data_IF_660550538992
#
_entry.id   IF_660550538992
#
_cell.length_a   1.000
_cell.length_b   1.000
_cell.length_c   1.000
_cell.angle_alpha   90.00
_cell.angle_beta   90.00
_cell.angle_gamma   90.00
#
_symmetry.space_group_name_H-M   'P 1'
#
loop_
_entity.id
_entity.type
_entity.pdbx_description
1 polymer ?
#
# COMPACT_ATOMS: atom_id res chain seq x y z
N UNK A 1 15.72 -19.37 9.15
CA UNK A 1 16.29 -17.58 8.26
C UNK A 1 17.46 -17.98 8.78
N UNK A 2 18.80 -17.81 8.38
CA UNK A 2 19.99 -17.39 8.37
C UNK A 2 20.32 -16.59 7.92
N UNK A 3 21.41 -15.24 8.52
CA UNK A 3 21.71 -14.31 8.40
C UNK A 3 21.76 -13.81 7.06
N UNK A 4 22.04 -14.95 6.27
CA UNK A 4 22.28 -14.40 4.58
C UNK A 4 21.08 -14.09 3.78
N UNK A 5 20.11 -14.95 4.23
CA UNK A 5 18.57 -14.98 3.69
C UNK A 5 18.15 -13.32 4.28
N UNK A 6 18.27 -12.94 5.57
CA UNK A 6 17.81 -11.93 5.90
C UNK A 6 18.55 -10.90 5.65
N UNK A 7 19.73 -10.66 5.06
CA UNK A 7 19.88 -9.60 4.07
C UNK A 7 19.26 -9.53 2.66
N UNK A 8 19.47 -10.50 2.05
CA UNK A 8 19.02 -10.92 0.78
C UNK A 8 17.10 -10.24 1.18
N UNK A 9 16.32 -10.58 2.05
CA UNK A 9 14.84 -10.17 2.28
C UNK A 9 15.13 -8.47 2.48
N UNK A 10 16.33 -8.20 2.96
CA UNK A 10 15.59 -6.74 3.54
C UNK A 10 16.22 -5.93 2.45
N UNK A 11 17.24 -6.31 1.16
CA UNK A 11 17.52 -5.69 0.01
C UNK A 11 16.07 -5.62 -1.03
N UNK A 12 15.57 -6.74 -1.26
CA UNK A 12 14.42 -7.09 -2.15
C UNK A 12 13.14 -6.44 -0.91
N UNK A 13 13.25 -5.93 0.10
CA UNK A 13 12.23 -5.37 0.59
C UNK A 13 11.97 -4.02 -0.04
N UNK A 14 13.71 -3.46 0.23
CA UNK A 14 14.35 -2.45 -0.03
C UNK A 14 14.03 -1.50 -1.65
N UNK A 15 13.96 -2.82 -2.32
CA UNK A 15 13.81 -2.43 -4.25
C UNK A 15 12.22 -2.74 -4.35
N UNK A 16 11.47 -3.44 -3.23
CA UNK A 16 10.25 -3.33 -3.45
C UNK A 16 9.59 -2.05 -3.56
N UNK A 17 9.98 -1.17 -2.06
CA UNK A 17 9.61 -0.08 -1.79
C UNK A 17 10.01 0.93 -3.01
N UNK A 18 11.19 1.03 -3.50
CA UNK A 18 11.43 2.09 -4.79
C UNK A 18 10.14 1.97 -5.89
N UNK A 19 10.35 0.81 -5.89
CA UNK A 19 9.10 0.50 -7.65
C UNK A 19 7.91 1.09 -7.14
N UNK A 20 7.34 0.74 -5.85
CA UNK A 20 5.81 0.89 -5.50
C UNK A 20 5.98 2.43 -4.86
N UNK A 21 6.49 3.11 -4.67
CA UNK A 21 6.48 4.38 -4.33
C UNK A 21 7.05 5.21 -5.89
N UNK A 22 7.54 4.97 -6.99
CA UNK A 22 7.94 5.60 -8.24
C UNK A 22 7.01 6.68 -8.42
N UNK A 23 5.60 5.81 -8.46
CA UNK A 23 4.48 6.78 -9.46
C UNK A 23 3.20 6.20 -8.56
N UNK A 24 2.55 7.04 -8.66
CA UNK A 24 0.45 6.63 -8.59
C UNK A 24 0.33 5.29 -9.13
N UNK A 25 0.81 5.42 -10.37
CA UNK A 25 0.28 3.86 -11.19
C UNK A 25 1.33 3.00 -10.54
N UNK A 26 2.37 3.17 -10.42
CA UNK A 26 3.20 1.76 -10.02
C UNK A 26 2.51 1.10 -8.35
N UNK A 27 2.02 2.44 -7.36
CA UNK A 27 1.64 2.41 -6.09
C UNK A 27 0.45 1.37 -6.81
N UNK A 28 -0.62 1.56 -7.48
CA UNK A 28 -1.92 0.77 -7.43
C UNK A 28 -1.72 -0.22 -8.06
N UNK A 29 -1.03 -0.30 -9.16
CA UNK A 29 -0.13 -1.92 -9.91
C UNK A 29 -0.14 -3.02 -8.53
N UNK A 30 0.91 -2.17 -7.41
CA UNK A 30 1.42 -2.99 -6.68
C UNK A 30 0.40 -3.40 -5.52
N UNK A 31 -0.38 -2.54 -5.52
CA UNK A 31 -2.13 -2.94 -4.54
C UNK A 31 -2.48 -3.73 -5.46
N UNK A 32 -3.14 -3.99 -6.50
CA UNK A 32 -3.75 -4.82 -7.26
C UNK A 32 -3.07 -6.24 -7.12
N UNK A 33 -1.74 -6.49 -7.30
CA UNK A 33 -1.12 -7.71 -7.24
C UNK A 33 -0.99 -8.33 -5.99
N UNK A 34 -1.08 -7.29 -5.06
CA UNK A 34 -1.39 -7.69 -3.55
C UNK A 34 -2.43 -8.55 -3.19
N UNK A 35 -3.74 -8.30 -4.39
CA UNK A 35 -5.11 -8.59 -4.02
C UNK A 35 -5.76 -7.52 -2.98
N UNK A 36 -5.35 -6.00 -2.60
CA UNK A 36 -6.36 -5.30 -1.73
C UNK A 36 -6.57 -4.28 -2.87
N UNK A 37 -6.28 -4.28 -4.04
CA UNK A 37 -6.95 -3.77 -4.54
C UNK A 37 -7.76 -4.48 -6.13
N UNK A 38 -8.58 -4.50 -6.50
CA UNK A 38 -9.71 -4.51 -7.64
C UNK A 38 -8.96 -3.82 -8.95
N UNK A 39 -9.52 -4.89 -9.99
CA UNK A 39 -8.78 -4.28 -10.98
C UNK A 39 -9.51 -3.13 -11.72
N UNK A 40 -11.20 -2.80 -11.49
CA UNK A 40 -11.27 -2.03 -10.89
C UNK A 40 -11.13 -0.18 -10.35
N UNK A 41 -10.01 -1.01 -9.23
CA UNK A 41 -9.52 0.35 -8.70
C UNK A 41 -10.47 0.34 -7.33
N UNK A 42 -11.25 -0.51 -6.68
CA UNK A 42 -11.39 -0.49 -5.51
C UNK A 42 -10.91 -1.34 -4.94
N UNK A 43 -10.99 -1.01 -3.56
CA UNK A 43 -10.53 -2.14 -2.43
C UNK A 43 -11.51 -3.45 -2.36
N UNK A 44 -10.52 -4.69 -2.45
CA UNK A 44 -11.14 -5.54 -2.44
C UNK A 44 -12.11 -5.88 -0.80
N UNK A 45 -12.67 -7.31 -1.11
CA UNK A 45 -13.80 -7.08 -0.01
C UNK A 45 -12.94 -7.55 1.47
N UNK A 46 -12.08 -8.36 1.40
CA UNK A 46 -11.38 -8.64 2.87
C UNK A 46 -11.12 -7.45 3.44
N UNK A 47 -10.70 -6.29 2.23
CA UNK A 47 -9.60 -5.49 3.10
C UNK A 47 -10.76 -4.09 3.50
N UNK A 48 -11.98 -4.46 3.12
CA UNK A 48 -12.88 -2.73 2.87
C UNK A 48 -13.15 -2.38 4.37
N UNK A 49 -13.11 -3.35 5.26
CA UNK A 49 -13.09 -3.25 6.75
C UNK A 49 -12.07 -2.54 7.48
N UNK A 50 -11.03 -2.79 6.69
CA UNK A 50 -9.61 -2.07 7.35
C UNK A 50 -9.32 -0.40 6.96
N UNK A 51 -10.38 0.01 5.86
CA UNK A 51 -10.74 1.33 5.20
C UNK A 51 -11.96 1.50 5.38
N UNK A 52 -13.08 0.93 6.28
CA UNK A 52 -13.66 1.44 6.65
C UNK A 52 -13.83 2.77 7.87
N UNK A 53 -13.49 3.67 7.47
CA UNK A 53 -13.18 4.58 8.29
C UNK A 53 -14.13 4.71 9.60
N UNK A 54 -13.15 4.97 11.05
CA UNK A 54 -14.77 5.38 11.90
C UNK A 54 -14.15 6.97 11.67
N UNK A 55 -15.73 7.46 11.82
CA UNK A 55 -15.81 9.18 11.33
C UNK A 55 -14.99 9.79 12.09
N UNK A 56 -13.62 9.51 12.54
CA UNK A 56 -12.90 11.00 13.06
C UNK A 56 -12.85 12.01 11.91
N UNK A 57 -13.88 13.26 12.16
CA UNK A 57 -13.77 13.82 11.67
C UNK A 57 -12.60 15.00 11.64
N UNK A 58 -11.92 14.51 10.36
CA UNK A 58 -10.70 15.87 10.20
C UNK A 58 -11.70 16.91 9.56
N UNK A 59 -11.86 17.85 10.37
CA UNK A 59 -11.88 19.37 9.72
C UNK A 59 -10.78 19.84 9.30
N UNK A 60 -10.55 19.57 7.73
CA UNK A 60 -9.70 20.17 6.63
C UNK A 60 -10.23 21.69 7.62
N UNK A 61 -9.04 22.51 8.41
CA UNK A 61 -8.93 23.93 8.94
C UNK A 61 -8.52 24.58 7.44
N UNK A 62 -9.17 25.14 6.14
CA UNK A 62 -9.06 25.64 4.97
C UNK A 62 -8.41 27.19 5.73
N UNK A 63 -6.87 27.31 5.57
CA UNK A 63 -6.91 28.82 6.06
C UNK A 63 -7.28 29.40 4.74
N UNK A 64 -7.88 30.49 4.94
CA UNK A 64 -8.28 31.42 3.88
C UNK A 64 -7.79 32.71 4.46
#
# INVERSE_FOLDING_TARGET
MNRSEAAQNILEMRRFKREVTASPEAARQALKEAGIMTEDGRIADPYKSLFKRRSTGCTEEVQV
#
